data_IF_533362705762
#
_entry.id   IF_533362705762
#
_cell.length_a   1.000
_cell.length_b   1.000
_cell.length_c   1.000
_cell.angle_alpha   90.00
_cell.angle_beta   90.00
_cell.angle_gamma   90.00
#
_symmetry.space_group_name_H-M   'P 1'
#
loop_
_entity.id
_entity.type
_entity.pdbx_description
1 polymer ?
#
# COMPACT_ATOMS: atom_id res chain seq x y z
N UNK A 1 -0.66 -18.50 21.60
CA UNK A 1 -0.12 -20.12 21.25
C UNK A 1 -0.90 -21.12 20.21
N UNK A 2 -2.22 -20.53 20.59
CA UNK A 2 -3.49 -21.64 20.22
C UNK A 2 -3.77 -20.76 18.75
N UNK A 3 -3.48 -19.46 18.05
CA UNK A 3 -4.28 -18.71 17.23
C UNK A 3 -3.73 -19.70 15.74
N UNK A 4 -2.51 -19.93 16.01
CA UNK A 4 -1.70 -20.32 14.20
C UNK A 4 -1.94 -21.79 14.04
N UNK A 5 -3.02 -22.67 14.92
CA UNK A 5 -2.60 -24.19 15.08
C UNK A 5 -3.62 -24.82 13.98
N UNK A 6 -4.91 -24.18 13.20
CA UNK A 6 -5.39 -24.62 12.34
C UNK A 6 -5.94 -23.50 11.28
N UNK A 7 -6.46 -23.72 10.09
CA UNK A 7 -6.73 -23.42 9.03
C UNK A 7 -7.00 -21.90 9.33
N UNK A 8 -8.42 -22.11 9.93
CA UNK A 8 -9.10 -20.77 10.72
C UNK A 8 -8.27 -19.31 11.22
N UNK A 9 -7.10 -20.00 11.71
CA UNK A 9 -6.66 -19.18 12.47
C UNK A 9 -5.64 -18.84 11.84
N UNK A 10 -4.77 -19.33 11.17
CA UNK A 10 -4.49 -18.22 9.77
C UNK A 10 -4.97 -17.58 8.79
N UNK A 11 -5.69 -18.12 8.65
CA UNK A 11 -6.96 -17.38 7.89
C UNK A 11 -7.48 -15.85 8.62
N UNK A 12 -7.61 -15.79 10.05
CA UNK A 12 -7.86 -14.95 10.58
C UNK A 12 -6.39 -13.95 10.63
N UNK A 13 -5.21 -14.75 10.73
CA UNK A 13 -4.51 -14.16 10.77
C UNK A 13 -3.86 -13.17 9.44
N UNK A 14 -3.95 -13.58 8.51
CA UNK A 14 -4.35 -13.06 7.06
C UNK A 14 -4.73 -11.54 7.32
N UNK A 15 -6.09 -12.07 7.55
CA UNK A 15 -7.08 -10.77 7.79
C UNK A 15 -6.11 -9.81 8.78
N UNK A 16 -5.79 -10.13 9.87
CA UNK A 16 -4.75 -9.13 11.06
C UNK A 16 -4.00 -8.89 10.06
N UNK A 17 -3.06 -9.08 8.94
CA UNK A 17 -2.30 -8.69 8.17
C UNK A 17 -2.58 -7.14 7.60
N UNK A 18 -4.03 -8.01 6.53
CA UNK A 18 -4.66 -6.92 6.04
C UNK A 18 -5.63 -5.49 6.50
N UNK A 19 -5.16 -5.72 7.78
CA UNK A 19 -5.87 -4.64 9.13
C UNK A 19 -4.66 -3.54 9.05
N UNK A 20 -4.00 -4.13 9.25
CA UNK A 20 -2.05 -3.36 9.93
C UNK A 20 -1.89 -2.51 8.52
N UNK A 21 -2.54 -2.96 7.20
CA UNK A 21 -2.14 -1.93 6.10
C UNK A 21 -3.03 -0.18 6.17
N UNK A 22 -3.92 -0.67 7.02
CA UNK A 22 -4.90 0.31 7.37
C UNK A 22 -4.30 1.46 8.33
N UNK A 23 -3.81 1.15 9.40
CA UNK A 23 -2.85 1.63 10.62
C UNK A 23 -2.64 3.17 10.00
N UNK A 24 -2.62 4.31 10.78
CA UNK A 24 -2.56 5.11 10.62
C UNK A 24 -0.83 5.83 10.07
N UNK A 25 -0.22 4.51 10.78
CA UNK A 25 1.24 4.75 10.99
C UNK A 25 1.59 4.10 9.17
N UNK A 26 0.82 3.15 8.48
CA UNK A 26 0.97 3.02 7.12
C UNK A 26 -0.10 4.01 6.21
N UNK A 27 -0.83 3.04 5.59
CA UNK A 27 -1.46 3.70 4.06
C UNK A 27 -2.85 4.61 5.05
N UNK A 28 -3.02 4.72 6.05
CA UNK A 28 -4.09 5.57 7.00
C UNK A 28 -3.62 7.03 6.88
N UNK A 29 -1.81 6.97 6.71
CA UNK A 29 -1.29 8.74 7.23
C UNK A 29 -0.35 8.56 6.79
N UNK A 30 0.66 8.04 7.67
CA UNK A 30 1.72 8.66 7.47
C UNK A 30 2.73 7.86 6.28
N UNK A 31 2.63 7.15 6.15
CA UNK A 31 3.40 6.34 4.97
C UNK A 31 2.41 7.31 3.52
N UNK A 32 1.40 7.35 3.18
CA UNK A 32 0.72 8.36 2.03
C UNK A 32 1.71 10.22 2.59
N UNK A 33 1.78 10.69 4.06
CA UNK A 33 2.87 11.64 3.93
C UNK A 33 4.05 11.36 3.42
N UNK A 34 4.75 10.60 3.74
CA UNK A 34 6.23 10.54 3.47
C UNK A 34 6.37 10.36 1.43
N UNK A 35 5.51 9.92 0.76
CA UNK A 35 5.33 9.56 -0.38
C UNK A 35 4.71 10.78 -0.74
N UNK A 36 3.79 11.38 -0.35
CA UNK A 36 3.20 12.80 -1.58
C UNK A 36 3.89 14.26 -1.06
N UNK A 37 4.53 14.41 0.08
CA UNK A 37 4.80 15.63 0.80
C UNK A 37 6.13 15.78 0.25
N UNK A 38 6.80 14.64 0.09
CA UNK A 38 8.37 14.69 -0.48
C UNK A 38 8.18 14.94 -1.97
N UNK A 39 7.31 15.30 -2.48
CA UNK A 39 7.13 15.27 -4.38
C UNK A 39 6.85 16.68 -4.53
N UNK A 40 6.73 17.40 -5.73
CA UNK A 40 6.95 19.00 -6.03
C UNK A 40 5.61 19.29 -6.25
N UNK A 41 4.76 18.23 -6.35
CA UNK A 41 3.06 18.73 -6.39
C UNK A 41 2.30 18.81 -5.15
N UNK A 42 2.94 18.69 -3.91
CA UNK A 42 2.36 18.94 -2.77
C UNK A 42 3.08 20.02 -1.76
N UNK A 43 2.25 20.68 -1.41
CA UNK A 43 3.41 21.79 -0.32
C UNK A 43 2.02 21.47 1.13
N UNK A 44 3.03 21.54 1.84
CA UNK A 44 2.74 21.47 3.50
C UNK A 44 2.94 23.34 4.03
N UNK A 45 1.73 23.82 4.20
CA UNK A 45 2.04 25.26 4.39
C UNK A 45 2.12 25.80 6.04
N UNK A 46 2.30 24.33 7.08
CA UNK A 46 2.01 24.68 8.12
C UNK A 46 3.03 24.20 8.87
N UNK A 47 4.37 24.92 9.02
CA UNK A 47 5.62 24.55 9.63
C UNK A 47 5.69 24.82 11.22
N UNK A 48 4.42 25.47 11.72
CA UNK A 48 3.76 25.39 12.99
C UNK A 48 3.09 24.23 13.51
N UNK A 49 2.51 23.57 12.75
CA UNK A 49 1.81 22.63 13.37
C UNK A 49 2.21 21.28 14.25
N UNK A 50 1.94 20.47 15.28
CA UNK A 50 2.59 19.64 15.39
C UNK A 50 4.20 18.97 15.33
N UNK A 51 4.91 20.59 15.93
CA UNK A 51 6.21 20.85 15.73
C UNK A 51 6.88 20.93 14.07
N UNK A 52 6.28 20.58 13.33
CA UNK A 52 6.53 21.13 11.84
C UNK A 52 6.88 19.49 11.48
N UNK A 53 6.66 18.73 11.71
CA UNK A 53 6.66 17.33 11.55
C UNK A 53 6.98 16.96 9.97
N UNK A 54 5.67 17.15 9.49
CA UNK A 54 4.97 16.85 8.31
C UNK A 54 6.10 18.19 7.49
N UNK A 55 6.29 19.66 7.70
CA UNK A 55 7.14 20.54 7.21
C UNK A 55 8.54 19.98 7.06
N UNK A 56 9.01 19.37 8.12
CA UNK A 56 10.49 18.57 8.20
C UNK A 56 10.56 17.63 6.89
N UNK A 57 9.79 16.84 6.70
CA UNK A 57 9.48 16.08 5.48
C UNK A 57 9.71 16.54 3.99
N UNK A 58 9.21 17.72 3.95
CA UNK A 58 8.63 18.69 2.55
C UNK A 58 10.13 18.99 2.58
N UNK A 59 10.53 19.91 3.07
CA UNK A 59 12.01 20.49 2.98
C UNK A 59 13.14 19.66 3.56
N UNK A 60 13.17 18.39 4.03
CA UNK A 60 14.32 17.83 3.98
C UNK A 60 15.30 17.79 4.90
N UNK A 61 14.83 18.31 6.18
CA UNK A 61 14.99 18.50 7.10
C UNK A 61 15.00 17.39 8.65
N UNK A 62 14.18 16.61 8.16
CA UNK A 62 13.78 15.53 8.90
C UNK A 62 15.01 14.92 9.54
N UNK A 63 14.59 14.66 10.94
CA UNK A 63 15.73 13.65 11.62
C UNK A 63 14.78 11.98 12.15
N UNK A 64 16.08 10.98 12.57
CA UNK A 64 15.32 10.01 12.62
C UNK A 64 14.20 9.94 14.23
N UNK A 65 13.70 11.16 14.89
CA UNK A 65 12.93 11.35 15.48
C UNK A 65 11.88 11.78 15.62
N UNK A 66 11.75 12.28 13.87
CA UNK A 66 10.25 12.54 12.79
C UNK A 66 9.32 11.17 13.58
N UNK A 67 8.20 11.54 14.20
CA UNK A 67 7.14 10.31 14.18
C UNK A 67 6.57 9.86 13.06
N UNK A 68 6.87 10.37 11.81
CA UNK A 68 6.35 10.19 10.41
C UNK A 68 7.09 8.97 10.21
N UNK A 69 8.22 9.05 9.83
CA UNK A 69 9.57 8.00 9.61
C UNK A 69 9.34 6.99 10.80
N UNK A 70 9.56 7.32 11.97
CA UNK A 70 9.72 6.13 12.63
C UNK A 70 8.26 5.14 12.86
N UNK A 71 6.93 6.16 12.91
CA UNK A 71 5.86 5.13 12.65
C UNK A 71 5.98 4.53 11.52
N UNK A 72 5.59 5.06 10.07
CA UNK A 72 6.23 4.14 9.36
C UNK A 72 6.91 2.78 9.04
N UNK A 73 8.47 3.04 9.52
CA UNK A 73 9.21 1.81 9.71
C UNK A 73 8.80 0.76 10.79
N UNK A 74 8.60 1.81 12.49
CA UNK A 74 7.77 0.33 13.00
C UNK A 74 6.73 -0.37 12.54
N UNK A 75 5.66 0.09 11.89
CA UNK A 75 4.16 -0.46 11.53
C UNK A 75 4.40 -1.44 10.02
N UNK A 76 5.45 -0.82 9.20
CA UNK A 76 6.12 -1.50 8.09
C UNK A 76 7.06 -2.75 8.61
N UNK A 77 7.60 -3.11 9.84
CA UNK A 77 8.36 -4.43 10.56
C UNK A 77 7.21 -4.72 11.11
N UNK A 78 6.37 -4.08 12.15
CA UNK A 78 5.25 -5.32 12.35
C UNK A 78 4.17 -5.60 11.54
N UNK A 79 4.52 -5.24 10.34
CA UNK A 79 3.46 -6.04 9.34
C UNK A 79 4.01 -7.55 8.84
N UNK A 80 5.43 -6.97 8.41
CA UNK A 80 6.22 -8.14 8.56
C UNK A 80 6.62 -8.95 9.27
N UNK A 81 6.31 -8.75 10.25
CA UNK A 81 6.13 -9.98 11.57
C UNK A 81 5.03 -10.34 11.76
N UNK A 82 4.04 -10.16 11.12
CA UNK A 82 2.89 -10.61 11.66
C UNK A 82 3.08 -11.50 9.94
N UNK A 83 3.38 -11.33 8.79
CA UNK A 83 3.58 -12.09 7.44
C UNK A 83 4.49 -13.12 8.00
N UNK A 84 5.54 -12.99 9.03
CA UNK A 84 6.37 -14.37 9.18
C UNK A 84 5.53 -14.88 10.19
N UNK A 85 4.86 -14.57 10.97
CA UNK A 85 4.01 -15.70 11.68
C UNK A 85 3.39 -16.90 10.43
N UNK A 86 2.77 -16.26 9.78
CA UNK A 86 1.56 -16.68 9.30
C UNK A 86 2.84 -17.67 8.36
N UNK A 87 3.83 -17.50 7.58
CA UNK A 87 4.87 -17.82 6.98
C UNK A 87 4.95 -19.09 7.08
N UNK A 88 5.73 -19.47 8.51
CA UNK A 88 6.40 -20.06 9.34
C UNK A 88 5.45 -21.29 9.97
N UNK A 89 3.74 -21.05 10.72
CA UNK A 89 3.01 -21.82 10.72
C UNK A 89 2.22 -22.79 9.49
N UNK A 90 2.11 -21.74 8.22
CA UNK A 90 1.44 -22.72 7.20
C UNK A 90 1.51 -23.87 6.67
N UNK A 91 3.09 -23.96 7.16
CA UNK A 91 3.68 -25.49 6.98
C UNK A 91 3.55 -26.68 8.15
N UNK A 92 2.71 -26.49 9.10
CA UNK A 92 3.19 -26.93 10.07
C UNK A 92 1.34 -27.52 10.25
N UNK A 93 0.40 -26.55 9.79
CA UNK A 93 -1.22 -26.82 9.72
C UNK A 93 -1.76 -27.45 8.58
N UNK A 94 -1.80 -28.66 9.13
CA UNK A 94 -2.93 -29.81 7.84
C UNK A 94 -3.67 -29.28 7.21
N UNK A 95 -3.85 -29.01 5.81
CA UNK A 95 -4.70 -28.50 4.75
C UNK A 95 -4.26 -28.84 3.58
N UNK A 96 -5.47 -28.12 2.38
CA UNK A 96 -5.22 -28.70 1.17
C UNK A 96 -4.18 -27.83 0.68
N UNK A 97 -3.38 -28.19 -0.36
CA UNK A 97 -2.44 -27.29 -1.11
C UNK A 97 -2.88 -25.95 -1.57
N UNK A 98 -3.85 -25.84 -1.91
CA UNK A 98 -4.80 -24.70 -2.96
C UNK A 98 -4.86 -24.07 -1.52
N UNK A 99 -5.40 -24.55 -0.29
CA UNK A 99 -5.17 -23.12 0.71
C UNK A 99 -4.23 -22.84 1.27
N UNK A 100 -3.07 -23.72 1.82
CA UNK A 100 -1.56 -23.33 1.81
C UNK A 100 -1.41 -22.36 1.00
N UNK A 101 -1.91 -22.50 -0.30
CA UNK A 101 -1.17 -21.68 -1.74
C UNK A 101 -1.58 -20.05 -1.38
N UNK A 102 -2.72 -20.35 -1.07
CA UNK A 102 -3.87 -18.81 -0.59
C UNK A 102 -3.62 -18.69 0.17
N UNK A 103 -3.26 -18.92 1.31
CA UNK A 103 -2.89 -17.88 2.83
C UNK A 103 -1.20 -17.62 2.42
N UNK A 104 -0.32 -18.89 2.35
CA UNK A 104 0.59 -18.72 1.89
C UNK A 104 1.68 -17.17 1.24
N UNK A 105 0.25 -17.02 -0.21
CA UNK A 105 0.61 -16.28 -1.17
C UNK A 105 0.06 -15.05 -1.06
N UNK A 106 -0.78 -14.87 -0.01
CA UNK A 106 -1.34 -13.37 0.69
C UNK A 106 -0.30 -12.53 1.70
N UNK A 107 -0.04 -13.49 2.62
CA UNK A 107 1.28 -13.16 3.43
C UNK A 107 2.34 -12.74 2.70
N UNK A 108 2.92 -13.38 1.62
CA UNK A 108 3.74 -13.00 0.73
C UNK A 108 4.03 -12.46 0.14
N UNK A 109 2.48 -11.67 -0.65
CA UNK A 109 2.27 -10.30 -1.26
C UNK A 109 2.67 -9.49 -0.62
N UNK A 110 1.96 -9.31 0.81
CA UNK A 110 2.24 -8.13 1.70
C UNK A 110 3.56 -7.87 2.40
N UNK A 111 4.04 -8.88 2.63
CA UNK A 111 5.70 -8.74 2.85
C UNK A 111 6.23 -8.20 1.70
N UNK A 112 6.63 -8.57 0.81
CA UNK A 112 6.90 -7.95 -0.43
C UNK A 112 6.40 -6.88 -0.57
N UNK A 113 5.35 -6.16 -0.90
CA UNK A 113 4.93 -4.69 -0.58
C UNK A 113 5.33 -3.86 0.98
N UNK A 114 5.57 -4.53 1.85
CA UNK A 114 6.43 -4.06 3.11
C UNK A 114 7.86 -3.67 2.66
N UNK A 115 8.28 -4.73 2.06
CA UNK A 115 9.96 -4.28 1.65
C UNK A 115 10.33 -3.43 0.33
N UNK A 116 9.32 -3.35 -0.49
CA UNK A 116 9.08 -2.83 -1.46
C UNK A 116 8.98 -0.96 -0.84
N UNK A 117 7.91 -1.08 -0.38
CA UNK A 117 8.10 0.51 0.69
C UNK A 117 9.19 0.71 1.36
N UNK A 118 10.40 -0.21 2.03
CA UNK A 118 11.00 0.23 2.88
C UNK A 118 12.47 0.62 2.38
N UNK A 119 12.47 -0.24 0.93
CA UNK A 119 13.70 -0.53 0.16
C UNK A 119 13.79 1.20 -0.58
N UNK A 120 12.09 1.68 -1.22
CA UNK A 120 12.26 3.10 -2.00
C UNK A 120 12.62 4.12 -0.92
N UNK A 121 12.20 4.11 0.44
CA UNK A 121 12.66 5.43 1.54
C UNK A 121 13.37 5.35 2.43
N UNK A 122 14.19 3.92 2.27
CA UNK A 122 15.30 4.16 3.62
C UNK A 122 16.58 3.34 2.54
N UNK A 123 16.49 2.85 1.13
CA UNK A 123 17.56 2.23 0.81
C UNK A 123 18.08 0.76 1.11
N UNK A 124 19.16 0.17 1.47
CA UNK A 124 19.05 -0.76 2.54
C UNK A 124 18.36 -0.82 4.19
N UNK A 125 17.86 -2.01 4.22
CA UNK A 125 17.18 -2.65 5.65
C UNK A 125 17.42 -3.67 5.58
N UNK A 126 17.62 -4.28 6.75
CA UNK A 126 17.29 -5.68 7.39
C UNK A 126 16.17 -6.36 6.65
N UNK A 127 16.66 -7.54 6.42
CA UNK A 127 16.09 -8.30 6.10
C UNK A 127 15.67 -9.70 7.15
N UNK A 128 14.52 -9.63 7.27
CA UNK A 128 13.50 -10.09 8.39
C UNK A 128 12.47 -11.28 7.79
N UNK A 129 12.64 -12.61 7.84
CA UNK A 129 12.42 -13.77 6.91
C UNK A 129 11.59 -14.57 7.85
N UNK A 130 11.64 -14.38 9.11
CA UNK A 130 11.23 -15.48 10.48
C UNK A 130 10.91 -14.45 11.40
N UNK A 131 10.71 -15.01 12.62
CA UNK A 131 10.41 -15.11 14.26
C UNK A 131 11.56 -14.81 14.69
N UNK A 132 12.03 -13.51 15.30
CA UNK A 132 13.28 -13.50 15.90
C UNK A 132 13.13 -12.98 17.26
N UNK A 133 14.04 -13.85 18.44
CA UNK A 133 14.29 -13.13 19.73
C UNK A 133 14.91 -12.14 19.66
N UNK A 134 15.01 -10.98 20.88
CA UNK A 134 15.73 -9.70 21.15
C UNK A 134 17.09 -10.01 20.80
N UNK A 135 17.54 -11.14 21.42
CA UNK A 135 19.00 -11.13 21.08
C UNK A 135 19.54 -11.27 19.80
N UNK A 136 18.94 -11.75 18.79
CA UNK A 136 19.32 -12.34 17.30
C UNK A 136 18.50 -10.96 16.83
N UNK A 137 17.29 -9.78 17.18
CA UNK A 137 16.95 -8.51 16.12
C UNK A 137 18.31 -7.58 16.58
N UNK A 138 18.71 -7.78 17.81
CA UNK A 138 19.60 -7.04 17.99
C UNK A 138 21.05 -6.61 16.89
N UNK A 139 21.57 -7.83 16.48
CA UNK A 139 22.29 -8.07 15.94
C UNK A 139 21.85 -8.12 14.46
N UNK A 140 20.59 -7.52 13.62
CA UNK A 140 20.41 -7.45 12.45
C UNK A 140 21.03 -6.67 11.74
N UNK A 141 21.80 -6.76 10.72
CA UNK A 141 22.28 -5.49 10.05
C UNK A 141 21.58 -5.23 8.92
N UNK A 142 21.52 -3.93 8.03
CA UNK A 142 20.91 -3.21 6.58
C UNK A 142 21.68 -4.23 5.66
N UNK A 143 20.38 -5.05 4.96
CA UNK A 143 21.06 -5.94 3.66
C UNK A 143 21.07 -4.97 2.38
N UNK A 144 22.14 -5.21 1.81
CA UNK A 144 22.39 -4.55 0.35
C UNK A 144 20.71 -4.71 -0.72
N UNK A 145 20.98 -3.36 -1.02
CA UNK A 145 19.39 -3.06 -2.07
C UNK A 145 18.94 -4.14 -2.73
N UNK A 146 20.13 -4.92 -3.45
CA UNK A 146 19.65 -5.94 -4.36
C UNK A 146 19.15 -7.27 -3.65
N UNK A 147 19.81 -7.38 -3.08
CA UNK A 147 19.32 -8.56 -1.90
C UNK A 147 17.36 -8.16 -1.28
N UNK A 148 17.72 -6.95 -0.39
CA UNK A 148 15.92 -6.56 -0.64
C UNK A 148 14.87 -6.95 -1.58
N UNK A 149 15.40 -6.65 -2.89
CA UNK A 149 14.91 -6.31 -3.98
C UNK A 149 14.58 -8.05 -4.69
N UNK A 150 15.37 -9.05 -4.11
CA UNK A 150 15.84 -10.00 -4.19
C UNK A 150 14.71 -11.04 -3.39
N UNK A 151 14.53 -10.37 -2.23
CA UNK A 151 13.54 -11.12 -1.31
C UNK A 151 12.11 -10.50 -1.71
N UNK A 152 11.86 -9.44 -1.69
CA UNK A 152 10.81 -9.19 -2.87
C UNK A 152 10.52 -10.07 -3.95
N UNK A 153 10.96 -10.29 -5.05
CA UNK A 153 10.91 -10.82 -6.07
C UNK A 153 10.69 -12.26 -5.68
N UNK A 154 11.20 -12.92 -4.78
CA UNK A 154 10.55 -14.07 -4.27
C UNK A 154 9.27 -14.32 -3.35
N UNK A 155 9.35 -13.55 -2.70
CA UNK A 155 7.80 -13.36 -2.39
C UNK A 155 6.48 -13.42 -3.09
N UNK A 156 7.11 -12.40 -4.24
CA UNK A 156 6.16 -12.31 -5.43
C UNK A 156 6.03 -13.45 -6.43
N UNK A 157 7.09 -13.92 -6.34
CA UNK A 157 7.14 -15.34 -6.84
C UNK A 157 5.73 -16.44 -6.49
N UNK A 158 5.61 -16.65 -5.10
CA UNK A 158 4.65 -17.51 -4.34
C UNK A 158 3.48 -16.66 -4.33
N UNK A 159 3.53 -15.88 -4.55
CA UNK A 159 1.98 -14.68 -4.67
C UNK A 159 1.31 -14.87 -6.26
N UNK A 160 2.15 -14.78 -6.97
CA UNK A 160 1.61 -15.59 -8.28
C UNK A 160 0.79 -16.85 -8.49
N UNK A 161 1.28 -16.84 -7.40
CA UNK A 161 -0.12 -18.67 -6.94
C UNK A 161 -1.46 -18.42 -6.71
N UNK A 162 -1.86 -16.71 -6.44
CA UNK A 162 -3.08 -16.75 -6.19
C UNK A 162 -4.13 -16.84 -7.03
N UNK A 163 -5.23 -17.02 -6.53
CA UNK A 163 -6.58 -16.98 -7.59
C UNK A 163 -6.33 -15.36 -8.31
N UNK A 164 -6.62 -15.19 -9.63
CA UNK A 164 -7.29 -13.93 -10.52
C UNK A 164 -8.15 -13.32 -9.74
N UNK A 165 -9.55 -13.84 -9.29
CA UNK A 165 -10.52 -13.21 -8.54
C UNK A 165 -10.79 -14.27 -7.50
N UNK A 166 -11.32 -13.25 -6.75
CA UNK A 166 -11.44 -14.29 -5.10
C UNK A 166 -13.80 -13.95 -5.28
N UNK A 167 -13.86 -14.58 -4.53
CA UNK A 167 -15.60 -14.69 -4.66
C UNK A 167 -15.58 -13.11 -4.02
N UNK A 168 -16.69 -12.60 -4.17
CA UNK A 168 -17.36 -11.66 -3.74
C UNK A 168 -17.31 -10.79 -2.40
N UNK A 169 -17.40 -12.16 -1.35
CA UNK A 169 -17.12 -11.90 -0.02
C UNK A 169 -15.96 -12.09 0.03
N UNK A 170 -14.66 -11.85 -0.47
CA UNK A 170 -13.55 -12.04 -0.16
C UNK A 170 -12.81 -10.86 -1.03
N UNK A 171 -13.41 -9.95 -1.54
CA UNK A 171 -13.09 -8.83 -2.32
C UNK A 171 -11.45 -8.33 -1.66
N UNK A 172 -11.05 -7.83 -2.38
CA UNK A 172 -10.21 -6.94 -1.63
C UNK A 172 -8.80 -7.41 -1.14
N UNK A 173 -8.96 -8.71 -1.26
CA UNK A 173 -7.71 -9.51 -1.08
C UNK A 173 -6.67 -9.56 -2.10
N UNK A 174 -5.49 -9.60 -2.32
CA UNK A 174 -4.47 -9.74 -2.97
C UNK A 174 -4.86 -10.69 -4.17
N UNK A 175 -4.48 -10.62 -5.59
CA UNK A 175 -4.92 -11.70 -6.18
C UNK A 175 -3.28 -11.45 -7.12
N UNK A 176 -3.56 -12.87 -8.27
CA UNK A 176 -2.37 -13.41 -8.82
C UNK A 176 -1.81 -11.83 -9.76
N UNK A 177 -3.04 -11.01 -10.41
CA UNK A 177 -2.84 -9.70 -11.20
C UNK A 177 -2.20 -8.63 -10.14
N UNK A 178 -2.31 -8.43 -8.71
CA UNK A 178 -1.73 -7.83 -8.05
C UNK A 178 -0.62 -8.07 -7.91
N UNK A 179 -0.12 -9.19 -8.02
CA UNK A 179 1.29 -10.15 -8.21
C UNK A 179 2.23 -9.63 -8.98
N UNK A 180 1.46 -9.97 -10.25
CA UNK A 180 2.39 -9.81 -11.22
C UNK A 180 2.63 -8.18 -11.53
N UNK A 181 1.10 -7.04 -11.28
CA UNK A 181 1.33 -5.54 -11.29
C UNK A 181 2.85 -5.19 -10.39
N UNK A 182 2.68 -6.01 -9.07
CA UNK A 182 3.78 -5.31 -7.85
C UNK A 182 5.10 -5.46 -8.37
N UNK A 183 5.26 -7.27 -9.48
CA UNK A 183 6.38 -7.22 -9.63
C UNK A 183 6.92 -6.55 -11.00
N UNK A 184 5.89 -5.92 -11.66
CA UNK A 184 6.36 -5.32 -12.78
C UNK A 184 6.76 -4.19 -12.34
N UNK A 185 6.38 -3.50 -11.48
CA UNK A 185 6.76 -2.27 -10.49
C UNK A 185 7.87 -2.01 -10.16
N UNK A 186 8.18 -3.57 -9.45
CA UNK A 186 9.97 -3.99 -9.24
C UNK A 186 10.86 -3.60 -9.75
N UNK A 187 10.46 -4.52 -11.21
CA UNK A 187 11.47 -4.41 -12.45
C UNK A 187 11.53 -3.10 -12.98
N UNK A 188 10.74 -2.51 -12.87
CA UNK A 188 10.32 -0.81 -13.13
C UNK A 188 11.45 -0.23 -12.95
N UNK A 189 11.35 -0.18 -11.80
CA UNK A 189 12.51 0.50 -10.51
C UNK A 189 13.96 -0.23 -10.97
N UNK A 190 14.01 -1.41 -11.04
CA UNK A 190 15.13 -1.91 -11.55
C UNK A 190 15.52 -1.78 -12.61
N UNK A 191 15.23 -1.00 -13.47
CA UNK A 191 15.13 -0.82 -15.64
C UNK A 191 15.34 -2.23 -15.52
N UNK A 192 14.92 -3.13 -15.79
CA UNK A 192 14.87 -4.78 -16.54
C UNK A 192 13.25 -4.33 -16.73
N UNK A 193 13.09 -3.62 -17.79
CA UNK A 193 11.92 -3.46 -19.39
C UNK A 193 11.31 -4.50 -19.52
N UNK A 194 12.23 -5.40 -19.87
CA UNK A 194 11.68 -6.74 -20.49
C UNK A 194 11.00 -7.38 -19.45
N UNK A 195 11.37 -7.49 -18.46
CA UNK A 195 10.79 -8.34 -17.23
C UNK A 195 9.42 -7.44 -16.71
N UNK A 196 9.03 -6.48 -17.29
CA UNK A 196 7.90 -5.50 -16.73
C UNK A 196 7.12 -5.69 -17.81
N UNK A 197 7.38 -5.96 -18.96
CA UNK A 197 6.49 -6.66 -19.96
C UNK A 197 5.77 -7.78 -20.05
N UNK A 198 6.72 -8.84 -19.59
CA UNK A 198 6.48 -10.23 -19.55
C UNK A 198 5.57 -10.31 -18.57
N UNK A 199 5.73 -9.74 -16.85
CA UNK A 199 4.83 -9.44 -16.43
C UNK A 199 3.79 -8.99 -16.12
N UNK A 200 3.56 -7.45 -17.00
CA UNK A 200 2.54 -7.04 -17.19
C UNK A 200 1.04 -8.18 -18.20
N UNK A 201 2.15 -9.16 -19.18
CA UNK A 201 1.46 -9.62 -20.12
C UNK A 201 0.11 -10.37 -19.82
N UNK A 202 0.03 -10.98 -18.12
CA UNK A 202 -1.42 -11.59 -18.22
C UNK A 202 -2.26 -10.51 -17.69
N UNK A 203 -1.53 -9.17 -16.83
CA UNK A 203 -2.48 -8.65 -16.56
C UNK A 203 -3.51 -7.48 -18.05
N UNK A 204 -2.70 -7.35 -18.53
CA UNK A 204 -2.90 -6.86 -19.86
C UNK A 204 -3.88 -6.98 -20.58
N UNK A 205 -4.07 -9.00 -20.89
CA UNK A 205 -4.74 -9.85 -21.39
C UNK A 205 -5.94 -9.75 -20.77
N UNK A 206 -5.82 -9.70 -19.53
CA UNK A 206 -7.21 -10.19 -18.62
C UNK A 206 -8.14 -8.42 -18.74
N UNK A 207 -7.48 -7.41 -18.64
CA UNK A 207 -8.25 -5.88 -19.49
C UNK A 207 -8.93 -5.89 -20.64
N UNK A 208 -8.44 -6.69 -21.91
CA UNK A 208 -8.29 -7.02 -22.96
C UNK A 208 -9.80 -7.69 -22.88
N UNK A 209 -9.98 -8.93 -22.30
CA UNK A 209 -10.60 -9.97 -22.23
C UNK A 209 -12.04 -8.90 -21.09
N UNK A 210 -12.33 -7.42 -20.84
CA UNK A 210 -12.81 -7.20 -20.16
C UNK A 210 -13.95 -8.10 -18.91
N UNK A 211 -13.32 -9.14 -18.75
CA UNK A 211 -13.83 -9.93 -17.77
C UNK A 211 -13.79 -9.66 -15.72
N UNK A 212 -12.76 -9.51 -15.82
CA UNK A 212 -12.03 -9.47 -14.44
C UNK A 212 -11.33 -8.18 -14.31
N UNK A 213 -10.72 -8.13 -15.05
CA UNK A 213 -10.32 -6.37 -15.07
C UNK A 213 -10.58 -5.55 -16.39
N UNK A 214 -10.96 -4.73 -16.28
CA UNK A 214 -11.23 -3.78 -17.63
C UNK A 214 -10.74 -1.85 -17.15
N UNK A 215 -10.48 -1.48 -18.10
CA UNK A 215 -10.73 0.17 -18.35
C UNK A 215 -11.47 0.50 -18.00
N UNK A 216 -12.34 1.83 -17.02
CA UNK A 216 -13.08 2.23 -16.88
C UNK A 216 -12.80 3.50 -17.45
N UNK A 217 -14.18 4.53 -18.09
CA UNK A 217 -14.22 5.60 -18.51
C UNK A 217 -13.48 6.85 -16.96
N UNK A 218 -13.04 7.80 -17.44
CA UNK A 218 -12.19 8.45 -16.31
C UNK A 218 -13.20 8.94 -14.96
N UNK A 219 -15.11 9.10 -15.58
CA UNK A 219 -15.62 9.66 -14.22
C UNK A 219 -15.89 8.54 -13.71
N UNK A 220 -15.62 7.22 -14.05
CA UNK A 220 -16.00 6.09 -13.06
C UNK A 220 -14.65 5.61 -12.47
N UNK A 221 -13.62 6.14 -12.48
CA UNK A 221 -12.28 5.65 -12.04
C UNK A 221 -12.37 5.75 -10.35
N UNK A 222 -13.49 7.07 -10.26
CA UNK A 222 -12.96 7.47 -8.72
C UNK A 222 -14.51 7.05 -8.35
N UNK A 223 -15.40 6.23 -8.44
CA UNK A 223 -17.23 5.65 -7.95
C UNK A 223 -17.19 5.93 -6.26
N UNK A 224 -17.99 5.81 -5.54
CA UNK A 224 -18.60 6.13 -4.81
C UNK A 224 -18.44 4.60 -3.92
N UNK A 225 -18.54 3.68 -4.60
CA UNK A 225 -18.12 2.14 -3.96
C UNK A 225 -16.74 1.57 -4.76
N UNK A 226 -15.71 1.87 -4.64
CA UNK A 226 -14.68 1.78 -5.27
C UNK A 226 -14.45 -0.20 -5.28
N UNK A 227 -15.47 -0.88 -4.58
CA UNK A 227 -15.39 -2.16 -4.42
C UNK A 227 -15.92 -3.12 -5.92
N UNK A 228 -16.54 -2.28 -6.34
CA UNK A 228 -17.34 -2.64 -7.68
C UNK A 228 -16.12 -2.29 -8.62
N UNK A 229 -15.64 -1.59 -8.87
CA UNK A 229 -14.36 -0.88 -9.98
C UNK A 229 -13.49 -2.07 -10.66
N UNK A 230 -13.67 -2.54 -11.52
CA UNK A 230 -13.09 -3.78 -12.28
C UNK A 230 -11.12 -2.70 -12.70
N UNK A 231 -11.13 -1.52 -12.90
CA UNK A 231 -9.91 -0.72 -13.04
C UNK A 231 -8.83 -1.03 -11.69
N UNK A 232 -9.54 -1.37 -10.89
CA UNK A 232 -8.89 -1.67 -9.15
C UNK A 232 -7.94 -3.01 -9.18
N UNK A 233 -6.44 -2.93 -9.62
CA UNK A 233 -5.72 -4.37 -9.30
C UNK A 233 -5.84 -4.33 -7.96
N UNK A 234 -5.50 -3.83 -7.24
CA UNK A 234 -5.82 -3.87 -5.47
C UNK A 234 -5.33 -2.43 -4.50
N UNK A 235 -6.31 -2.53 -3.73
CA UNK A 235 -6.50 -1.38 -2.58
C UNK A 235 -6.93 -2.20 -1.44
N UNK A 236 -6.00 -0.87 -0.56
CA UNK A 236 -6.64 -1.06 1.19
C UNK A 236 -7.79 -0.92 1.19
N UNK A 237 -8.45 -1.86 1.41
CA UNK A 237 -10.16 -1.45 2.20
C UNK A 237 -10.03 -0.61 3.12
N UNK A 238 -11.38 0.12 3.00
CA UNK A 238 -11.61 0.81 4.17
C UNK A 238 -13.32 0.34 4.40
N UNK A 239 -13.54 0.73 6.00
CA UNK A 239 -15.06 0.90 6.13
C UNK A 239 -15.48 1.77 6.47
N UNK A 240 -16.84 2.78 5.52
CA UNK A 240 -17.07 3.67 6.32
C UNK A 240 -17.40 3.74 7.49
N UNK A 241 -17.59 4.26 8.51
CA UNK A 241 -17.90 4.84 9.88
C UNK A 241 -17.77 3.80 10.61
N UNK A 242 -16.26 2.60 10.35
CA UNK A 242 -15.09 1.77 11.11
C UNK A 242 -14.56 2.35 12.17
N UNK A 243 -14.85 1.92 13.39
CA UNK A 243 -14.11 2.12 15.15
C UNK A 243 -12.95 1.63 14.83
N UNK A 244 -11.89 2.77 14.42
CA UNK A 244 -10.56 2.61 14.28
C UNK A 244 -10.06 2.92 12.58
N UNK A 245 -11.27 2.89 11.79
CA UNK A 245 -10.84 2.07 10.52
C UNK A 245 -11.28 4.29 10.07
N UNK A 246 -10.88 4.78 10.33
CA UNK A 246 -10.71 6.83 9.81
C UNK A 246 -10.00 6.76 8.48
N UNK A 247 -10.69 6.62 7.51
CA UNK A 247 -10.03 7.57 6.08
C UNK A 247 -9.25 8.87 6.29
N UNK A 248 -7.96 8.51 6.74
CA UNK A 248 -7.11 9.97 7.20
C UNK A 248 -7.09 10.81 6.19
N UNK A 249 -7.12 10.25 4.97
CA UNK A 249 -6.92 11.00 3.48
C UNK A 249 -7.75 11.73 2.82
N UNK A 250 -9.14 11.56 2.72
CA UNK A 250 -10.46 11.62 2.72
C UNK A 250 -10.30 13.28 3.57
N UNK A 251 -9.59 13.26 4.62
CA UNK A 251 -9.93 14.29 5.89
C UNK A 251 -8.69 15.39 5.35
N UNK A 252 -7.54 15.07 4.71
CA UNK A 252 -6.31 15.55 4.66
C UNK A 252 -6.48 16.02 3.55
N UNK A 253 -7.63 15.84 2.30
CA UNK A 253 -7.12 16.47 1.37
C UNK A 253 -8.49 17.45 1.54
N UNK A 254 -9.77 17.13 2.08
CA UNK A 254 -10.81 17.56 2.14
C UNK A 254 -11.09 18.63 3.96
N UNK A 255 -10.87 18.76 4.23
CA UNK A 255 -10.81 19.63 5.23
C UNK A 255 -9.93 20.71 5.87
N UNK A 256 -9.90 21.64 5.57
CA UNK A 256 -9.08 22.97 6.17
C UNK A 256 -9.16 22.43 7.90
N UNK A 257 -9.81 21.76 8.81
CA UNK A 257 -9.80 21.98 10.44
C UNK A 257 -8.96 21.64 10.79
N UNK A 258 -7.50 21.36 10.50
CA UNK A 258 -6.72 21.45 11.71
C UNK A 258 -5.65 21.47 11.02
N UNK A 259 -4.63 22.24 10.32
CA UNK A 259 -3.62 22.98 10.05
C UNK A 259 -3.15 22.05 9.46
N UNK A 260 -2.59 20.56 9.11
CA UNK A 260 -2.33 20.08 8.25
C UNK A 260 -2.77 20.08 6.69
N UNK A 261 -2.86 21.06 6.05
CA UNK A 261 -3.31 21.54 4.67
C UNK A 261 -1.73 20.72 3.94
N UNK A 262 -2.35 19.63 3.19
CA UNK A 262 -1.66 19.20 1.67
C UNK A 262 -2.23 19.75 0.42
N UNK A 263 -1.50 20.99 0.18
CA UNK A 263 -2.30 21.61 -1.00
C UNK A 263 -1.44 21.22 -1.80
N UNK A 264 -2.38 20.85 -3.32
CA UNK A 264 -1.44 20.53 -4.48
C UNK A 264 -0.60 22.04 -4.85
N UNK A 265 0.37 22.24 -4.90
CA UNK A 265 1.41 23.84 -5.49
C UNK A 265 0.92 23.34 -6.99
N UNK A 266 -0.11 24.09 -7.55
CA UNK A 266 -0.30 24.49 -8.83
C UNK A 266 -0.14 23.94 -10.11
N UNK A 267 -1.38 23.18 -10.11
CA UNK A 267 -1.58 22.10 -11.39
C UNK A 267 -1.93 22.27 -12.50
N UNK A 268 -0.39 22.74 -12.74
CA UNK A 268 -0.29 23.65 -14.26
C UNK A 268 -1.18 22.38 -15.22
N UNK A 269 -2.33 22.75 -15.89
CA UNK A 269 -2.87 21.92 -17.11
C UNK A 269 -2.29 22.63 -17.99
N UNK A 270 -1.26 22.05 -18.97
CA UNK A 270 -1.22 22.31 -20.20
C UNK A 270 -2.38 22.69 -21.26
N UNK A 271 -3.26 22.57 -21.00
CA UNK A 271 -4.47 22.36 -21.77
C UNK A 271 -5.61 22.46 -21.44
N UNK A 272 -6.81 23.72 -21.62
CA UNK A 272 -7.85 23.77 -22.10
C UNK A 272 -8.87 22.27 -22.31
N UNK A 273 -8.82 22.01 -22.76
CA UNK A 273 -8.73 20.41 -23.16
C UNK A 273 -8.86 19.46 -22.05
N UNK A 274 -8.13 19.64 -21.09
CA UNK A 274 -7.29 18.33 -20.14
C UNK A 274 -8.50 17.95 -19.09
N UNK A 275 -9.37 17.01 -19.22
CA UNK A 275 -10.50 16.98 -18.26
C UNK A 275 -10.17 16.28 -16.69
N UNK A 276 -9.06 16.49 -16.39
CA UNK A 276 -8.46 16.16 -15.30
C UNK A 276 -8.91 17.89 -14.41
N UNK A 277 -8.69 18.85 -14.95
CA UNK A 277 -9.01 19.97 -14.80
C UNK A 277 -10.75 19.94 -13.48
N UNK A 278 -11.16 19.06 -13.75
CA UNK A 278 -12.35 18.84 -13.27
C UNK A 278 -12.10 18.07 -12.15
N UNK A 279 -11.13 17.67 -12.00
CA UNK A 279 -11.08 16.73 -10.42
C UNK A 279 -9.87 17.50 -9.32
N UNK A 280 -9.86 19.29 -9.73
CA UNK A 280 -9.31 19.79 -9.09
C UNK A 280 -10.26 21.39 -8.53
N UNK A 281 -10.20 21.45 -7.22
CA UNK A 281 -10.72 22.41 -6.72
C UNK A 281 -10.46 23.40 -6.10
N UNK A 282 -10.25 24.81 -6.53
CA UNK A 282 -9.62 25.97 -5.87
C UNK A 282 -10.28 26.12 -4.21
N UNK A 283 -8.72 26.14 -3.14
CA UNK A 283 -9.22 26.54 -2.28
C UNK A 283 -8.88 28.08 -1.30
N UNK A 284 -9.13 29.14 -0.73
CA UNK A 284 -8.55 30.35 -0.39
C UNK A 284 -6.98 29.88 -0.61
N UNK A 285 -6.45 29.00 -0.21
CA UNK A 285 -4.67 28.63 -0.22
C UNK A 285 -4.00 27.69 -1.05
N UNK A 286 -4.91 27.82 -2.04
CA UNK A 286 -4.20 26.67 -3.00
C UNK A 286 -5.83 26.20 -4.04
N UNK A 287 -5.13 24.64 -4.61
CA UNK A 287 -5.85 24.26 -5.55
C UNK A 287 -6.39 22.38 -4.21
N UNK A 288 -6.80 22.17 -4.02
CA UNK A 288 -7.04 20.04 -3.74
C UNK A 288 -7.74 19.58 -4.61
N UNK A 289 -7.15 17.93 -4.53
CA UNK A 289 -7.72 16.81 -5.19
C UNK A 289 -9.13 16.56 -5.30
N UNK A 290 -10.17 17.35 -5.79
CA UNK A 290 -11.72 17.41 -5.98
C UNK A 290 -12.37 15.70 -6.04
N UNK A 291 -11.06 14.77 -6.99
CA UNK A 291 -11.74 12.94 -6.71
C UNK A 291 -11.71 13.05 -5.40
N UNK A 292 -11.64 13.25 -4.29
CA UNK A 292 -12.25 12.91 -2.97
C UNK A 292 -13.60 13.42 -2.66
N UNK A 293 -13.96 14.27 -3.39
CA UNK A 293 -15.05 15.05 -2.98
C UNK A 293 -16.39 14.44 -2.94
N UNK A 294 -16.01 13.12 -3.04
CA UNK A 294 -17.65 12.55 -3.49
C UNK A 294 -18.80 12.75 -2.16
N UNK A 295 -19.64 13.32 -2.74
CA UNK A 295 -21.06 13.41 -1.79
C UNK A 295 -20.78 12.35 -0.20
N UNK A 296 -20.76 12.72 1.37
CA UNK A 296 -20.92 11.67 2.54
C UNK A 296 -22.75 11.26 1.67
N UNK A 297 -22.83 10.58 0.61
CA UNK A 297 -24.31 10.24 0.58
C UNK A 297 -24.43 9.19 1.81
N UNK A 298 -25.97 9.79 2.94
CA UNK A 298 -26.08 9.11 3.75
C UNK A 298 -26.25 7.31 3.77
#
# INVERSE_FOLDING_TARGET
ETFYKDVKGLEGAVIGIYDELQSSDQYGAKFMTLMEVRGDNVKNDNSGASGGITYQIEVFTETPANSNLSGAWLSLYKTIYRCNLVLQNVEEVPMSDEQRSRIAGQASFIRALCYFNLVRLWGEVPIITKTQTVAEARNNKRAPIDEVYGQIISDLAVAKGLPAVWPESERGRATSYAAHALLAKVYLYRKNYQEVVNELAPVVAAIHAGKDLMLVPMPQTFPNDLKTSKDIIFAVQYLKGGVGESVHQNNRYRNNDNGNIISLEQAEFESDKDNRKALVEPTGSGQRPGKFNAPATN
#
